data_IF_707468252721
#
_entry.id   IF_707468252721
#
_cell.length_a   1.000
_cell.length_b   1.000
_cell.length_c   1.000
_cell.angle_alpha   90.00
_cell.angle_beta   90.00
_cell.angle_gamma   90.00
#
_symmetry.space_group_name_H-M   'P 1'
#
loop_
_entity.id
_entity.type
_entity.pdbx_description
1 polymer ?
#
# COMPACT_ATOMS: atom_id res chain seq x y z
N UNK A 1 -50.44 -19.87 -72.22
CA UNK A 1 -50.82 -18.48 -71.44
C UNK A 1 -50.85 -18.88 -70.12
N UNK A 2 -49.75 -18.85 -68.92
CA UNK A 2 -49.80 -19.36 -67.45
C UNK A 2 -49.25 -18.41 -67.44
N UNK A 3 -49.79 -17.44 -66.07
CA UNK A 3 -49.22 -16.23 -65.12
C UNK A 3 -48.44 -17.02 -63.79
N UNK A 4 -47.42 -16.68 -63.96
CA UNK A 4 -46.90 -17.13 -62.68
C UNK A 4 -46.88 -15.65 -61.78
N UNK A 5 -47.81 -16.43 -60.25
CA UNK A 5 -47.72 -15.19 -59.46
C UNK A 5 -46.29 -15.45 -58.25
N UNK A 6 -45.59 -14.26 -58.36
CA UNK A 6 -44.36 -14.32 -57.55
C UNK A 6 -45.37 -13.94 -55.92
N UNK A 7 -44.92 -14.73 -54.90
CA UNK A 7 -45.02 -14.48 -53.53
C UNK A 7 -44.26 -13.52 -52.98
N UNK A 8 -44.40 -12.31 -52.82
CA UNK A 8 -43.52 -11.79 -51.43
C UNK A 8 -43.61 -11.80 -50.51
N UNK A 9 -42.25 -12.67 -49.82
CA UNK A 9 -42.60 -12.92 -48.29
C UNK A 9 -41.41 -11.70 -47.74
N UNK A 10 -42.22 -10.73 -47.24
CA UNK A 10 -42.11 -9.93 -46.33
C UNK A 10 -41.50 -10.05 -44.87
N UNK A 11 -40.71 -10.48 -44.24
CA UNK A 11 -39.91 -11.33 -43.09
C UNK A 11 -39.87 -10.21 -42.14
N UNK A 12 -40.76 -9.33 -41.12
CA UNK A 12 -40.59 -8.39 -39.96
C UNK A 12 -39.40 -8.93 -39.12
N UNK A 13 -38.14 -8.64 -39.11
CA UNK A 13 -37.00 -8.89 -38.05
C UNK A 13 -37.43 -7.68 -37.02
N UNK A 14 -38.23 -8.23 -35.82
CA UNK A 14 -38.80 -7.54 -34.76
C UNK A 14 -37.07 -7.39 -33.58
N UNK A 15 -36.74 -6.51 -34.08
CA UNK A 15 -35.04 -6.40 -32.84
C UNK A 15 -35.98 -5.74 -31.76
N UNK A 16 -36.22 -6.31 -30.65
CA UNK A 16 -35.82 -6.19 -29.03
C UNK A 16 -34.58 -5.84 -28.36
N UNK A 17 -34.83 -4.50 -28.03
CA UNK A 17 -33.91 -4.08 -27.54
C UNK A 17 -33.73 -4.51 -25.88
N UNK A 18 -33.26 -5.66 -25.72
CA UNK A 18 -32.79 -5.71 -23.92
C UNK A 18 -32.18 -4.33 -23.72
N UNK A 19 -32.79 -3.87 -22.64
CA UNK A 19 -31.97 -3.07 -21.62
C UNK A 19 -31.34 -3.93 -20.59
N UNK A 20 -30.23 -4.23 -20.84
CA UNK A 20 -29.34 -4.98 -19.67
C UNK A 20 -29.50 -2.91 -18.72
N UNK A 21 -30.39 -3.28 -17.55
CA UNK A 21 -30.17 -2.55 -16.70
C UNK A 21 -28.58 -2.77 -15.29
N UNK A 22 -27.44 -2.86 -15.59
CA UNK A 22 -26.57 -2.68 -14.58
C UNK A 22 -26.72 -2.19 -13.45
N UNK A 23 -27.78 -2.73 -12.15
CA UNK A 23 -27.41 -2.53 -11.50
C UNK A 23 -26.21 -2.17 -10.52
N UNK A 24 -25.25 -0.79 -10.63
CA UNK A 24 -24.57 -0.57 -9.90
C UNK A 24 -24.96 -1.08 -8.34
N UNK A 25 -24.28 -2.26 -8.00
CA UNK A 25 -23.86 -2.46 -6.86
C UNK A 25 -23.21 -1.60 -5.87
N UNK A 26 -23.87 -0.95 -5.22
CA UNK A 26 -23.45 0.38 -4.53
C UNK A 26 -22.25 -0.29 -3.57
N UNK A 27 -20.74 -0.40 -3.66
CA UNK A 27 -20.37 -0.89 -2.60
C UNK A 27 -20.44 -0.07 -1.39
N UNK A 28 -20.43 -0.94 -0.43
CA UNK A 28 -20.28 -0.27 0.91
C UNK A 28 -19.76 0.27 1.29
N UNK A 29 -19.23 1.47 1.70
CA UNK A 29 -18.17 2.05 2.00
C UNK A 29 -17.06 0.97 2.35
N UNK A 30 -15.28 0.85 2.28
CA UNK A 30 -14.43 0.23 2.48
C UNK A 30 -14.76 0.28 4.56
N UNK A 31 -14.64 -0.24 4.84
CA UNK A 31 -14.74 -0.48 6.53
C UNK A 31 -13.69 -0.54 7.12
N UNK A 32 -13.53 0.32 7.42
CA UNK A 32 -12.10 0.55 8.92
C UNK A 32 -10.99 -0.43 8.86
N UNK A 33 -10.15 -1.06 8.56
CA UNK A 33 -9.45 -2.01 9.05
C UNK A 33 -8.81 -1.80 10.43
N UNK A 34 -8.80 -2.92 11.27
CA UNK A 34 -8.42 -3.08 12.48
C UNK A 34 -6.83 -2.38 12.97
N UNK A 35 -6.95 -1.63 13.43
CA UNK A 35 -5.68 -0.83 14.24
C UNK A 35 -5.81 0.44 13.39
N UNK A 36 -6.52 0.90 12.94
CA UNK A 36 -7.35 2.36 12.63
C UNK A 36 -8.41 2.88 14.07
N UNK A 37 -7.79 3.69 14.91
CA UNK A 37 -8.28 4.05 16.33
C UNK A 37 -9.34 4.96 15.70
N UNK A 38 -10.62 5.00 16.84
CA UNK A 38 -11.79 6.10 16.47
C UNK A 38 -11.16 7.40 16.65
N UNK A 39 -10.03 7.40 17.48
CA UNK A 39 -9.92 8.91 17.47
C UNK A 39 -8.63 9.60 15.97
N UNK A 40 -8.53 8.70 14.78
CA UNK A 40 -7.83 8.75 13.78
C UNK A 40 -8.89 10.31 13.01
N UNK A 41 -8.00 11.13 12.62
CA UNK A 41 -8.86 11.85 12.19
C UNK A 41 -8.39 12.74 10.51
N UNK A 42 -7.71 11.92 9.91
CA UNK A 42 -6.62 11.75 8.58
C UNK A 42 -5.64 12.78 8.39
N UNK A 43 -4.84 12.69 9.72
CA UNK A 43 -3.51 13.24 9.39
C UNK A 43 -2.20 12.56 10.09
N UNK A 44 -2.28 11.09 9.47
CA UNK A 44 -1.32 10.11 9.26
C UNK A 44 0.05 10.49 8.24
N UNK A 45 -0.53 11.23 7.29
CA UNK A 45 0.50 11.42 6.53
C UNK A 45 0.86 12.85 5.68
N UNK A 46 1.71 13.54 5.57
CA UNK A 46 2.25 14.62 4.44
C UNK A 46 3.21 14.06 3.25
N UNK A 47 2.20 14.69 2.44
CA UNK A 47 2.70 14.51 1.07
C UNK A 47 3.50 15.69 0.47
N UNK A 48 4.67 15.70 0.05
CA UNK A 48 5.26 16.71 -0.70
C UNK A 48 5.73 16.24 -1.93
N UNK A 49 5.41 17.36 -2.50
CA UNK A 49 5.28 17.36 -4.15
C UNK A 49 6.89 17.53 -4.27
N UNK A 50 7.42 16.25 -4.72
CA UNK A 50 8.82 16.29 -5.30
C UNK A 50 9.14 16.69 -6.62
N UNK A 51 7.96 16.38 -7.53
CA UNK A 51 7.89 16.31 -8.86
C UNK A 51 6.72 16.73 -9.71
N UNK A 52 5.87 17.02 -11.08
CA UNK A 52 5.07 16.69 -11.43
C UNK A 52 4.22 15.20 -10.95
N UNK A 53 3.12 15.20 -10.30
CA UNK A 53 2.56 13.70 -10.43
C UNK A 53 3.38 12.92 -9.28
N UNK A 54 4.47 13.42 -8.69
CA UNK A 54 5.54 12.52 -7.86
C UNK A 54 5.50 13.41 -6.47
N UNK A 55 5.07 12.17 -5.65
CA UNK A 55 5.15 12.74 -3.83
C UNK A 55 5.92 11.83 -3.26
N UNK A 56 6.63 12.13 -2.13
CA UNK A 56 7.14 12.03 -0.87
C UNK A 56 6.39 11.73 -0.03
N UNK A 57 5.50 10.85 0.66
CA UNK A 57 4.33 10.95 1.89
C UNK A 57 5.37 9.85 2.88
N UNK A 58 5.48 11.03 3.95
CA UNK A 58 6.43 11.01 5.01
C UNK A 58 5.09 10.79 6.16
N UNK A 59 5.41 9.70 7.43
CA UNK A 59 4.74 9.85 8.32
C UNK A 59 4.40 10.90 9.26
N UNK A 60 3.31 11.14 9.77
CA UNK A 60 3.30 12.50 11.13
C UNK A 60 3.96 12.13 12.42
N UNK A 61 3.66 10.55 12.71
CA UNK A 61 4.05 10.05 14.02
C UNK A 61 2.60 9.98 14.48
N UNK A 62 1.15 10.32 13.94
CA UNK A 62 -0.27 10.17 14.40
C UNK A 62 -0.70 9.10 14.61
N UNK A 63 0.18 7.95 13.55
CA UNK A 63 -0.13 6.05 13.53
C UNK A 63 1.33 5.86 13.33
N UNK A 64 1.59 4.62 13.56
CA UNK A 64 2.74 3.63 13.51
C UNK A 64 2.88 3.41 11.97
N UNK A 65 3.93 3.87 11.57
CA UNK A 65 3.79 3.86 9.85
C UNK A 65 5.23 2.96 9.23
N UNK A 66 6.19 3.34 9.71
CA UNK A 66 7.36 2.52 9.74
C UNK A 66 8.45 3.23 8.48
N UNK A 67 7.87 2.67 7.28
CA UNK A 67 8.44 3.36 6.12
C UNK A 67 7.73 4.13 5.70
N UNK A 68 8.37 4.97 4.88
CA UNK A 68 7.71 6.24 4.11
C UNK A 68 7.14 5.42 2.61
N UNK A 69 6.92 6.45 1.72
CA UNK A 69 6.08 6.23 0.26
C UNK A 69 6.39 6.75 -0.86
N UNK A 70 6.80 6.28 -1.82
CA UNK A 70 6.90 7.28 -3.21
C UNK A 70 5.59 6.98 -3.87
N UNK A 71 4.69 8.00 -4.26
CA UNK A 71 3.65 8.31 -4.99
C UNK A 71 3.70 8.99 -6.39
N UNK A 72 3.45 8.20 -7.24
CA UNK A 72 3.49 8.02 -8.75
C UNK A 72 2.32 8.04 -10.03
N UNK A 73 1.73 9.33 -10.01
CA UNK A 73 0.60 9.34 -10.93
C UNK A 73 0.85 8.87 -12.16
N UNK A 74 -0.09 8.14 -12.53
CA UNK A 74 -0.25 8.61 -14.27
C UNK A 74 -0.81 8.87 -14.83
N UNK A 75 -1.75 8.95 -15.76
CA UNK A 75 -2.53 9.73 -16.31
C UNK A 75 -4.03 9.33 -15.99
N UNK A 76 -4.71 7.95 -15.48
CA UNK A 76 -5.44 7.56 -15.27
C UNK A 76 -5.75 7.09 -13.45
N UNK A 77 -4.28 6.75 -13.21
CA UNK A 77 -4.42 6.10 -12.15
C UNK A 77 -2.79 6.02 -11.04
N UNK A 78 -2.66 5.88 -10.08
CA UNK A 78 -1.62 5.72 -9.29
C UNK A 78 -0.80 4.33 -8.70
N UNK A 79 0.64 4.61 -9.00
CA UNK A 79 1.47 3.77 -8.56
C UNK A 79 1.89 4.19 -6.77
N UNK A 80 1.40 3.44 -6.17
CA UNK A 80 2.37 3.40 -4.92
C UNK A 80 3.85 2.52 -4.45
N UNK A 81 4.72 2.78 -3.64
CA UNK A 81 5.97 2.24 -3.49
C UNK A 81 6.10 1.94 -2.13
N UNK A 82 6.01 0.80 -1.52
CA UNK A 82 5.59 0.22 0.02
C UNK A 82 4.17 0.33 0.60
N UNK A 83 3.79 -0.47 1.00
CA UNK A 83 2.68 -0.65 1.91
C UNK A 83 2.39 -0.51 3.12
N UNK A 84 3.57 -0.20 4.08
CA UNK A 84 3.76 -0.12 5.00
C UNK A 84 3.79 -1.37 6.33
N UNK A 85 3.49 -1.25 7.69
CA UNK A 85 3.52 -1.79 8.63
C UNK A 85 2.58 -3.08 8.88
N UNK A 86 1.54 -1.95 8.45
CA UNK A 86 -0.20 -2.82 8.70
C UNK A 86 -1.30 -2.49 7.61
N UNK A 87 -2.01 -2.77 8.16
CA UNK A 87 -3.44 -2.52 6.97
C UNK A 87 -3.67 -1.06 7.71
N UNK A 88 -3.53 -1.15 8.50
CA UNK A 88 -3.86 0.84 9.08
C UNK A 88 -3.57 1.46 8.34
N UNK A 89 -2.03 1.22 8.28
CA UNK A 89 -1.25 2.33 7.80
C UNK A 89 -0.87 2.37 6.19
N UNK A 90 -1.53 1.72 5.61
CA UNK A 90 -1.39 1.91 4.14
C UNK A 90 -3.32 2.15 3.67
N UNK A 91 -4.21 1.54 4.61
CA UNK A 91 -5.48 2.18 4.58
C UNK A 91 -5.41 4.09 4.89
N UNK A 92 -5.06 4.19 6.07
CA UNK A 92 -4.43 5.67 6.21
C UNK A 92 -4.32 6.67 5.03
N UNK A 93 -3.02 5.76 4.21
CA UNK A 93 -2.20 6.41 3.11
C UNK A 93 -3.25 6.41 1.60
N UNK A 94 -3.96 5.88 1.53
CA UNK A 94 -5.23 5.99 0.85
C UNK A 94 -5.86 6.49 0.76
N UNK A 95 -6.75 6.95 1.47
CA UNK A 95 -7.59 7.79 2.31
C UNK A 95 -7.47 9.12 2.10
N UNK A 96 -5.97 9.49 3.00
CA UNK A 96 -5.78 11.01 2.96
C UNK A 96 -4.90 11.29 1.49
N UNK A 97 -4.79 10.12 0.79
CA UNK A 97 -4.16 10.30 -0.75
C UNK A 97 -5.22 11.00 -1.68
N UNK A 98 -6.30 10.93 -0.88
CA UNK A 98 -7.97 11.69 -2.54
C UNK A 98 -7.69 13.17 -2.29
N UNK A 99 -7.16 13.64 -1.01
CA UNK A 99 -7.24 14.96 -0.92
C UNK A 99 -6.75 15.31 -1.99
N UNK A 100 -5.30 14.76 -2.57
CA UNK A 100 -4.39 15.28 -3.54
C UNK A 100 -4.93 14.66 -4.93
N UNK A 101 -5.06 13.47 -5.17
CA UNK A 101 -5.89 12.83 -6.45
C UNK A 101 -6.68 12.16 -6.57
N UNK A 102 -7.51 12.79 -7.18
CA UNK A 102 -8.98 11.46 -7.74
C UNK A 102 -9.09 10.34 -7.96
N UNK A 103 -7.28 9.72 -8.67
CA UNK A 103 -7.19 8.95 -9.27
C UNK A 103 -7.33 7.44 -8.29
N UNK A 104 -7.70 6.60 -8.46
CA UNK A 104 -7.61 5.34 -7.88
C UNK A 104 -6.15 4.35 -7.77
N UNK A 105 -5.84 3.91 -6.89
CA UNK A 105 -4.09 3.40 -7.09
C UNK A 105 -4.83 2.64 -7.36
N UNK A 106 -3.70 1.87 -8.62
CA UNK A 106 -3.74 0.58 -9.52
C UNK A 106 -2.54 -0.08 -9.37
N UNK A 107 -1.42 -0.09 -8.67
CA UNK A 107 -0.08 -0.31 -8.57
C UNK A 107 0.11 -0.55 -7.23
N UNK A 108 0.57 -1.60 -6.82
CA UNK A 108 1.98 -1.40 -5.49
C UNK A 108 3.03 -1.91 -6.26
N UNK A 109 3.77 -1.18 -5.62
CA UNK A 109 5.51 -1.83 -5.23
C UNK A 109 6.18 -2.33 -4.30
N UNK A 110 5.88 -3.61 -3.85
CA UNK A 110 7.26 -3.26 -2.55
C UNK A 110 8.29 -3.22 -3.25
N UNK A 111 9.46 -2.70 -2.53
CA UNK A 111 10.55 -2.46 -2.66
C UNK A 111 11.10 -4.13 -2.21
N UNK A 112 10.87 -4.35 -1.33
CA UNK A 112 11.14 -5.46 -0.64
C UNK A 112 10.18 -6.46 0.12
N UNK A 113 10.63 -7.39 0.93
CA UNK A 113 9.86 -8.48 2.08
C UNK A 113 9.32 -8.06 2.93
N UNK A 114 9.82 -7.04 3.86
CA UNK A 114 10.37 -6.69 5.15
C UNK A 114 8.87 -6.02 5.88
N UNK A 115 8.32 -6.70 6.86
CA UNK A 115 6.86 -6.18 7.77
C UNK A 115 6.49 -4.74 6.91
N UNK A 116 7.41 -3.78 7.08
CA UNK A 116 7.37 -2.28 7.18
C UNK A 116 6.66 -1.66 5.59
N UNK A 117 7.53 -2.72 4.42
CA UNK A 117 6.79 -2.36 3.38
C UNK A 117 6.07 -3.62 2.62
N UNK A 118 5.34 -4.25 3.66
CA UNK A 118 4.47 -5.02 2.36
C UNK A 118 3.31 -5.77 3.46
N UNK A 119 3.17 -5.32 5.10
CA UNK A 119 2.28 -5.91 5.53
C UNK A 119 0.55 -5.02 5.19
N UNK A 120 0.71 -4.22 4.89
CA UNK A 120 -0.30 -3.28 4.31
C UNK A 120 -1.22 -4.01 2.79
N UNK A 121 -0.49 -5.04 2.20
CA UNK A 121 -0.71 -5.24 0.95
C UNK A 121 -2.14 -6.01 0.57
N UNK A 122 -2.49 -6.39 2.10
CA UNK A 122 -4.25 -7.27 1.99
C UNK A 122 -5.38 -6.04 1.99
N UNK A 123 -4.79 -4.66 2.27
CA UNK A 123 -6.02 -3.74 2.27
C UNK A 123 -6.63 -3.45 0.38
N UNK A 124 -5.73 -3.99 -0.26
CA UNK A 124 -5.53 -3.78 -2.11
C UNK A 124 -6.56 -5.25 -2.11
N UNK A 125 -7.75 -4.37 -3.03
CA UNK A 125 -8.91 -5.42 -3.89
C UNK A 125 -8.22 -6.17 -5.27
N UNK A 126 -8.53 -6.99 -5.47
CA UNK A 126 -8.37 -7.27 -7.06
C UNK A 126 -7.99 -7.09 -8.02
N UNK A 127 -8.40 -5.28 -8.27
CA UNK A 127 -8.29 -4.48 -8.81
C UNK A 127 -6.86 -3.66 -8.63
N UNK A 128 -6.33 -4.25 -7.65
CA UNK A 128 -4.88 -3.59 -7.67
C UNK A 128 -3.18 -4.43 -7.93
N UNK A 129 -3.01 -4.56 -8.65
CA UNK A 129 -1.92 -5.25 -8.62
C UNK A 129 -0.96 -5.24 -7.66
N UNK A 130 0.13 -5.95 -7.13
CA UNK A 130 1.30 -5.64 -6.42
C UNK A 130 2.66 -6.64 -7.12
N UNK A 131 3.65 -5.59 -7.51
CA UNK A 131 4.13 -5.86 -7.79
C UNK A 131 5.45 -5.49 -6.69
N UNK A 132 6.55 -7.37 -6.93
CA UNK A 132 7.65 -7.07 -6.36
C UNK A 132 8.43 -8.36 -7.18
N UNK A 133 9.96 -8.40 -6.49
CA UNK A 133 10.85 -9.43 -6.97
C UNK A 133 9.98 -10.52 -6.64
N UNK A 134 10.84 -11.61 -7.31
CA UNK A 134 10.31 -12.92 -7.17
C UNK A 134 10.42 -13.76 -5.71
N UNK A 135 11.84 -13.19 -5.35
CA UNK A 135 11.95 -13.10 -3.97
C UNK A 135 11.00 -12.99 -2.70
N UNK A 136 11.40 -11.71 -2.80
CA UNK A 136 10.08 -11.11 -1.79
C UNK A 136 8.86 -12.01 -1.72
N UNK A 137 8.23 -12.36 -3.34
CA UNK A 137 7.03 -12.70 -2.83
C UNK A 137 6.88 -14.74 -2.40
N UNK A 138 8.00 -15.07 -2.30
CA UNK A 138 8.80 -15.94 -1.82
C UNK A 138 8.90 -16.48 -0.61
N UNK A 139 9.61 -15.05 -0.16
CA UNK A 139 9.74 -14.78 1.35
C UNK A 139 8.59 -14.82 2.20
N UNK A 140 7.45 -13.55 1.68
CA UNK A 140 5.96 -13.13 1.66
C UNK A 140 5.28 -14.67 2.14
N UNK A 141 5.48 -15.56 0.81
CA UNK A 141 4.15 -16.89 1.53
C UNK A 141 4.98 -17.78 2.17
N UNK A 142 6.17 -17.67 2.47
CA UNK A 142 7.06 -18.57 3.64
C UNK A 142 7.02 -18.00 4.99
N UNK A 143 6.09 -16.95 5.56
CA UNK A 143 5.47 -16.32 6.49
C UNK A 143 6.97 -15.39 7.04
N UNK A 144 8.12 -15.07 6.36
CA UNK A 144 9.17 -14.40 6.19
C UNK A 144 8.92 -12.84 6.66
N UNK A 145 8.03 -12.70 6.19
CA UNK A 145 8.15 -11.20 6.71
C UNK A 145 7.21 -10.88 8.01
N UNK A 146 6.32 -11.90 8.59
CA UNK A 146 5.81 -12.02 10.12
C UNK A 146 7.02 -11.99 11.06
N UNK A 147 7.65 -13.57 10.62
CA UNK A 147 8.65 -14.30 11.86
C UNK A 147 10.13 -14.00 10.96
N UNK A 148 10.61 -12.82 11.20
CA UNK A 148 11.87 -12.01 10.88
C UNK A 148 12.57 -11.19 12.06
N UNK A 149 14.18 -11.33 12.04
CA UNK A 149 14.71 -11.06 13.45
C UNK A 149 14.33 -9.27 13.41
N UNK A 150 14.28 -8.32 11.39
CA UNK A 150 13.97 -7.04 11.57
C UNK A 150 12.85 -6.89 12.39
N UNK A 151 11.53 -7.73 11.85
CA UNK A 151 10.13 -7.38 13.08
C UNK A 151 10.13 -7.30 14.19
N UNK A 152 10.89 -8.55 14.83
CA UNK A 152 11.01 -8.53 16.18
C UNK A 152 11.86 -7.53 17.09
N UNK A 153 13.03 -6.99 16.17
CA UNK A 153 13.77 -6.06 16.45
C UNK A 153 12.87 -5.18 16.67
N UNK A 154 12.34 -4.52 15.80
CA UNK A 154 11.32 -2.97 16.13
C UNK A 154 9.99 -3.35 16.53
N UNK A 155 9.20 -3.95 15.82
CA UNK A 155 7.68 -4.31 16.76
C UNK A 155 7.46 -5.64 17.47
N UNK A 156 8.41 -6.28 18.18
CA UNK A 156 8.24 -7.03 19.01
C UNK A 156 8.25 -6.59 20.43
N UNK A 157 8.69 -5.55 20.61
CA UNK A 157 8.65 -4.63 22.55
C UNK A 157 7.38 -4.02 22.22
N UNK A 158 6.58 -3.56 21.30
CA UNK A 158 5.22 -3.33 21.22
C UNK A 158 4.63 -2.94 22.62
N UNK A 159 4.35 -4.48 22.95
CA UNK A 159 3.75 -4.85 24.47
C UNK A 159 4.13 -3.91 25.89
N UNK A 160 5.22 -4.05 25.59
CA UNK A 160 6.44 -3.15 27.19
C UNK A 160 6.47 -1.90 26.81
N UNK A 161 6.60 -1.44 25.66
CA UNK A 161 6.17 -0.36 25.64
C UNK A 161 5.10 0.14 25.85
N UNK A 162 3.54 -0.03 25.67
CA UNK A 162 2.61 0.09 26.14
C UNK A 162 2.39 0.08 27.74
N UNK A 163 2.50 -1.10 28.59
CA UNK A 163 2.95 -1.07 29.83
C UNK A 163 4.22 0.06 30.47
N UNK A 164 4.66 0.11 29.80
CA UNK A 164 5.79 1.61 30.44
C UNK A 164 4.98 2.38 30.03
N UNK A 165 4.12 2.81 29.48
CA UNK A 165 3.00 4.13 29.65
C UNK A 165 2.22 3.72 30.04
N UNK A 166 1.46 3.16 30.31
CA UNK A 166 0.42 2.90 31.57
C UNK A 166 1.19 3.13 32.94
N UNK A 167 2.32 2.88 33.12
CA UNK A 167 2.90 2.94 34.37
C UNK A 167 3.28 4.54 34.76
N UNK A 168 3.87 5.16 33.48
CA UNK A 168 3.60 6.45 33.60
C UNK A 168 2.46 7.10 33.42
N UNK A 169 1.58 6.90 32.83
CA UNK A 169 -0.11 7.14 33.14
C UNK A 169 -0.31 7.40 34.34
N UNK A 170 0.23 6.43 35.12
CA UNK A 170 -0.36 5.73 36.63
C UNK A 170 0.50 7.06 37.66
N UNK A 171 1.27 6.98 36.90
CA UNK A 171 2.57 8.33 38.09
C UNK A 171 1.96 10.06 37.34
N UNK A 172 1.46 9.92 36.66
CA UNK A 172 1.78 11.32 36.10
C UNK A 172 0.19 12.24 36.99
N UNK A 173 0.70 13.14 37.56
CA UNK A 173 -0.36 14.15 38.55
C UNK A 173 -0.64 15.43 37.76
N UNK A 174 0.11 16.18 36.51
CA UNK A 174 -0.90 17.20 35.34
C UNK A 174 -1.51 16.52 34.65
N UNK A 175 -2.49 17.59 34.01
CA UNK A 175 -3.38 16.69 33.31
C UNK A 175 -2.82 17.27 31.60
N UNK A 176 -1.64 18.05 31.62
CA UNK A 176 -1.19 18.01 30.07
C UNK A 176 -0.45 16.40 30.13
N UNK A 177 0.77 16.20 30.66
CA UNK A 177 1.13 15.03 30.42
C UNK A 177 0.27 13.89 30.37
N UNK A 178 -0.61 13.72 31.61
CA UNK A 178 -1.63 12.88 31.45
C UNK A 178 -2.04 12.69 29.99
N UNK A 179 -2.78 13.58 29.24
CA UNK A 179 -3.21 13.88 27.78
C UNK A 179 -2.26 13.22 27.07
N UNK A 180 -1.16 13.58 26.93
CA UNK A 180 -0.15 13.36 26.13
C UNK A 180 0.77 11.42 25.76
N UNK A 181 0.22 10.87 26.92
CA UNK A 181 0.53 9.57 27.46
C UNK A 181 -0.74 9.15 26.38
N UNK A 182 -1.76 9.58 27.05
CA UNK A 182 -3.01 8.40 26.52
C UNK A 182 -2.80 8.60 25.67
N UNK A 183 -2.51 9.78 24.64
CA UNK A 183 -2.31 10.27 23.20
C UNK A 183 -1.26 8.65 22.11
N UNK A 184 -0.30 8.53 23.43
CA UNK A 184 0.71 7.59 23.18
C UNK A 184 0.24 6.13 22.71
N UNK A 185 -0.37 6.28 23.89
CA UNK A 185 -0.94 4.85 24.53
C UNK A 185 -2.01 4.31 23.43
N UNK A 186 -2.75 5.28 22.86
CA UNK A 186 -3.99 4.92 21.85
C UNK A 186 -3.02 4.62 20.68
N UNK A 187 -1.88 5.35 20.04
CA UNK A 187 -1.39 5.51 19.02
C UNK A 187 -0.96 3.24 19.25
N UNK A 188 0.14 3.43 20.58
CA UNK A 188 0.75 1.96 20.46
C UNK A 188 -0.45 0.73 20.56
N UNK A 189 -1.79 1.10 20.94
CA UNK A 189 -2.64 -0.08 21.61
C UNK A 189 -3.16 -0.17 19.68
N UNK A 190 -3.42 0.69 19.15
CA UNK A 190 -3.95 0.94 17.98
C UNK A 190 -2.73 -0.18 17.17
N UNK A 191 -1.19 0.54 17.06
CA UNK A 191 -0.50 0.17 16.26
C UNK A 191 -0.48 -1.94 16.72
N UNK A 192 -0.56 -2.64 17.72
CA UNK A 192 -0.42 -3.56 18.43
C UNK A 192 -1.54 -4.30 17.57
N UNK A 193 -3.04 -3.94 17.54
CA UNK A 193 -4.05 -4.50 17.28
C UNK A 193 -3.72 -4.64 15.20
N UNK A 194 -2.98 -3.55 14.70
CA UNK A 194 -3.32 -3.33 13.41
C UNK A 194 -1.85 -4.99 12.58
N UNK A 195 -0.82 -4.45 13.93
CA UNK A 195 0.03 -5.87 13.33
C UNK A 195 -0.31 -7.01 13.90
N UNK A 196 -1.40 -7.49 14.50
CA UNK A 196 -2.05 -8.63 14.71
C UNK A 196 -3.16 -9.22 13.92
N UNK A 197 -3.26 -7.98 13.22
CA UNK A 197 -4.50 -8.25 12.19
C UNK A 197 -3.76 -8.22 10.87
N UNK A 198 -2.83 -8.20 10.73
CA UNK A 198 -2.14 -8.65 9.00
C UNK A 198 -2.10 -10.13 8.60
N UNK A 199 -2.49 -10.01 7.49
CA UNK A 199 -2.45 -11.17 6.50
C UNK A 199 -1.53 -11.39 5.58
N UNK A 200 -0.07 -11.83 5.39
CA UNK A 200 0.57 -11.51 4.68
C UNK A 200 -0.31 -12.10 3.44
N UNK A 201 0.18 -11.01 2.41
CA UNK A 201 -0.55 -10.90 0.88
C UNK A 201 0.79 -10.80 0.18
N UNK A 202 1.02 -11.78 -0.82
CA UNK A 202 2.26 -11.29 -1.66
C UNK A 202 1.99 -10.80 -2.49
N UNK A 203 2.94 -10.27 -3.85
CA UNK A 203 3.16 -9.69 -5.11
C UNK A 203 2.09 -10.63 -6.48
N UNK A 204 1.15 -10.18 -6.47
CA UNK A 204 0.29 -10.76 -7.71
C UNK A 204 1.03 -10.67 -9.36
N UNK A 205 2.19 -9.82 -9.37
CA UNK A 205 3.14 -9.39 -10.35
C UNK A 205 4.71 -9.59 -10.21
N UNK A 206 5.54 -10.27 -10.34
CA UNK A 206 6.92 -10.62 -10.05
C UNK A 206 7.91 -10.20 -11.31
N UNK A 207 8.99 -9.76 -10.88
CA UNK A 207 9.99 -9.49 -11.89
C UNK A 207 11.84 -10.44 -10.95
N UNK A 208 12.13 -11.09 -12.02
CA UNK A 208 13.24 -10.91 -11.94
C UNK A 208 14.68 -10.17 -12.18
N UNK A 209 14.55 -9.50 -13.06
CA UNK A 209 15.29 -8.44 -13.24
C UNK A 209 14.43 -7.01 -13.49
N UNK A 210 14.08 -6.56 -14.66
CA UNK A 210 13.60 -5.09 -14.70
C UNK A 210 11.76 -5.40 -15.04
N UNK A 211 11.25 -4.48 -14.93
CA UNK A 211 9.67 -4.38 -15.68
C UNK A 211 9.45 -2.62 -15.79
N UNK A 212 9.09 -2.73 -16.93
CA UNK A 212 9.19 -1.35 -17.39
C UNK A 212 7.32 -1.00 -17.52
N UNK A 213 6.99 -0.04 -16.92
CA UNK A 213 5.23 0.25 -17.01
C UNK A 213 4.76 1.62 -17.45
N UNK A 214 4.27 1.53 -18.94
CA UNK A 214 4.06 3.05 -19.30
C UNK A 214 2.50 3.43 -18.62
N UNK A 215 2.83 4.64 -18.24
CA UNK A 215 1.19 4.96 -17.19
C UNK A 215 1.06 6.13 -18.25
N UNK A 216 0.59 6.35 -19.51
CA UNK A 216 0.41 7.33 -19.98
C UNK A 216 1.59 7.68 -20.78
N UNK A 217 2.26 9.25 -20.38
CA UNK A 217 3.15 9.42 -21.21
C UNK A 217 4.64 9.23 -19.84
N UNK A 218 3.85 8.61 -19.22
CA UNK A 218 5.51 8.57 -17.92
C UNK A 218 5.99 7.04 -18.13
N UNK A 219 6.71 6.86 -18.22
CA UNK A 219 7.62 5.64 -17.90
C UNK A 219 8.31 5.44 -16.64
N UNK A 220 7.80 4.28 -16.04
CA UNK A 220 8.54 3.67 -14.71
C UNK A 220 9.16 2.48 -14.97
N UNK A 221 10.33 2.44 -14.54
CA UNK A 221 10.94 1.21 -14.97
C UNK A 221 11.31 0.94 -13.32
N UNK A 222 10.78 -0.34 -12.44
CA UNK A 222 10.83 -1.19 -11.64
C UNK A 222 12.15 -2.37 -11.45
N UNK A 223 13.55 -1.99 -11.15
CA UNK A 223 14.78 -2.60 -11.02
C UNK A 223 15.34 -3.43 -10.20
N UNK A 224 15.84 -4.84 -10.38
CA UNK A 224 16.53 -5.56 -9.00
C UNK A 224 17.86 -5.31 -9.63
N UNK A 225 18.60 -4.58 -9.01
CA UNK A 225 19.96 -3.79 -8.79
C UNK A 225 21.12 -5.03 -8.33
N UNK A 226 20.51 -6.18 -7.85
CA UNK A 226 21.47 -7.22 -7.26
C UNK A 226 21.24 -7.00 -5.54
N UNK A 227 21.56 -8.38 -4.92
CA UNK A 227 21.34 -8.40 -3.75
C UNK A 227 22.02 -7.33 -2.98
N UNK A 228 21.13 -6.84 -1.72
CA UNK A 228 21.45 -5.75 -0.86
C UNK A 228 20.93 -5.51 0.57
N UNK A 229 19.97 -5.11 0.82
CA UNK A 229 19.27 -4.99 1.69
C UNK A 229 18.87 -6.48 2.24
N UNK A 230 17.88 -7.17 1.21
CA UNK A 230 17.73 -8.48 0.79
C UNK A 230 18.03 -9.02 -0.16
N UNK A 231 17.80 -10.19 -0.62
CA UNK A 231 17.90 -10.66 -1.80
C UNK A 231 16.60 -10.19 -3.19
N UNK A 232 15.93 -9.82 -2.55
CA UNK A 232 15.01 -9.12 -3.78
C UNK A 232 14.36 -7.75 -3.90
N UNK A 233 15.29 -6.81 -3.01
CA UNK A 233 15.18 -5.64 -3.39
C UNK A 233 15.06 -4.83 -4.29
N UNK A 234 14.26 -4.08 -4.91
CA UNK A 234 13.83 -2.95 -6.00
C UNK A 234 13.25 -2.02 -5.91
N UNK A 235 14.11 -1.24 -6.67
CA UNK A 235 13.83 0.45 -6.79
C UNK A 235 13.10 0.88 -8.18
N UNK A 236 12.40 2.11 -8.02
CA UNK A 236 11.42 2.40 -8.66
C UNK A 236 11.87 3.69 -9.52
N UNK A 237 12.46 3.53 -10.74
CA UNK A 237 12.94 4.93 -11.45
C UNK A 237 12.15 5.37 -12.46
N UNK A 238 11.85 6.74 -12.05
CA UNK A 238 11.21 7.63 -12.96
C UNK A 238 11.84 8.51 -14.18
N UNK A 239 12.40 8.07 -15.20
CA UNK A 239 13.52 8.37 -16.23
C UNK A 239 13.66 9.82 -16.21
N UNK A 240 12.65 10.17 -16.79
CA UNK A 240 12.10 11.75 -17.15
C UNK A 240 12.31 12.56 -15.87
N UNK A 241 12.08 12.50 -15.03
CA UNK A 241 11.68 13.57 -13.21
C UNK A 241 13.20 12.73 -13.13
N UNK A 242 14.36 12.13 -12.82
CA UNK A 242 15.27 11.47 -12.80
C UNK A 242 15.16 11.15 -10.93
N UNK A 243 14.27 10.65 -10.88
CA UNK A 243 13.51 10.40 -9.17
C UNK A 243 13.86 8.85 -9.33
N UNK A 244 14.28 8.32 -8.23
CA UNK A 244 14.45 6.67 -8.01
C UNK A 244 13.88 6.93 -6.13
N UNK A 245 13.02 5.75 -6.13
CA UNK A 245 12.55 4.95 -4.82
C UNK A 245 13.33 3.75 -4.50
N UNK A 246 14.36 3.87 -3.34
CA UNK A 246 15.05 3.09 -3.15
C UNK A 246 14.89 1.91 -2.23
N UNK A 247 13.90 2.03 -2.00
CA UNK A 247 13.41 1.15 -0.18
C UNK A 247 14.80 1.44 0.89
N UNK A 248 14.55 0.01 0.91
CA UNK A 248 15.87 0.25 2.05
C UNK A 248 17.49 0.48 1.74
N UNK A 249 17.66 0.13 0.31
CA UNK A 249 18.91 0.14 -0.37
C UNK A 249 19.74 1.67 0.27
N UNK A 250 19.11 2.70 0.49
CA UNK A 250 19.31 3.58 1.09
C UNK A 250 18.35 4.47 2.01
N UNK A 251 18.81 4.57 3.05
CA UNK A 251 18.21 5.09 4.41
C UNK A 251 19.39 6.31 4.80
N UNK A 252 18.18 7.03 5.42
CA UNK A 252 18.58 8.17 6.32
C UNK A 252 19.01 7.88 7.61
N UNK A 253 20.67 7.28 7.78
CA UNK A 253 20.70 7.06 9.07
C UNK A 253 21.26 5.40 8.96
N UNK A 254 21.42 4.78 10.78
CA UNK A 254 22.13 3.27 10.27
C UNK A 254 20.72 2.09 9.50
N UNK A 255 21.18 1.66 8.72
CA UNK A 255 20.08 0.89 8.00
C UNK A 255 20.36 -0.74 8.79
N UNK A 256 19.09 -1.15 9.16
CA UNK A 256 19.09 -2.65 9.92
C UNK A 256 19.68 -3.57 8.87
N UNK A 257 20.76 -4.14 9.49
CA UNK A 257 21.67 -5.29 8.46
C UNK A 257 21.20 -6.66 9.01
N UNK A 258 20.80 -7.10 9.70
CA UNK A 258 20.32 -8.53 10.12
C UNK A 258 20.01 -9.00 9.02
N UNK A 259 19.43 -8.63 8.22
CA UNK A 259 18.86 -9.88 6.71
C UNK A 259 20.06 -8.99 5.52
N UNK A 260 21.04 -8.88 5.76
CA UNK A 260 21.33 -8.00 4.48
C UNK A 260 22.46 -9.25 3.55
N UNK A 261 22.13 -9.01 2.57
CA UNK A 261 23.10 -10.26 1.94
C UNK A 261 23.98 -8.80 1.23
N UNK A 262 25.03 -8.87 1.66
CA UNK A 262 26.21 -7.71 1.48
C UNK A 262 27.52 -9.02 1.27
#
# INVERSE_FOLDING_TARGET
MTRSRLLTFAALVALGSVAISASRVEQAPPQRPIGIGANYKGQAWTFNKIADGVYHAIGTGSLVVFSNATIVEGDRDVLVVDSHVSPGSAWSLREELKAITPKPIRWVVNSHYHFDHSHGNQIYGPEVEIIGHEFARAQILAGKSQDSPAREFYVGNTPQTIKALEGRLAAATDETTRAQIEEQLAIQRNHLEGINAVKPTPPTLTLTNTMTLFRGSREIRIMFMGRGHTAGDVVVYLPKERIVATGDLLVNGTSYMGDAFI
#
